data_IF_236269205062
#
_entry.id   IF_236269205062
#
_cell.length_a   1.000
_cell.length_b   1.000
_cell.length_c   1.000
_cell.angle_alpha   90.00
_cell.angle_beta   90.00
_cell.angle_gamma   90.00
#
_symmetry.space_group_name_H-M   'P 1'
#
loop_
_entity.id
_entity.type
_entity.pdbx_description
1 polymer ?
#
# COMPACT_ATOMS: atom_id res chain seq x y z
N UNK A 1 8.69 16.00 6.25
CA UNK A 1 9.98 15.85 5.49
C UNK A 1 10.01 17.67 5.40
N UNK A 2 11.34 18.46 6.36
CA UNK A 2 11.38 19.47 5.90
C UNK A 2 11.81 20.12 4.61
N UNK A 3 11.61 21.02 3.92
CA UNK A 3 11.68 21.64 2.81
C UNK A 3 13.06 21.91 2.13
N UNK A 4 14.11 21.77 1.43
CA UNK A 4 15.29 21.73 1.70
C UNK A 4 16.07 20.65 0.96
N UNK A 5 15.69 19.53 1.10
CA UNK A 5 16.24 18.71 0.63
C UNK A 5 15.75 17.33 -0.47
N UNK A 6 15.41 17.65 -1.94
CA UNK A 6 14.23 16.95 -2.56
C UNK A 6 14.10 15.50 -3.13
N UNK A 7 15.95 14.75 -2.31
CA UNK A 7 16.28 13.72 -2.56
C UNK A 7 15.66 12.97 -0.98
N UNK A 8 15.41 13.81 -0.45
CA UNK A 8 15.18 13.06 1.43
C UNK A 8 13.91 12.01 1.00
N UNK A 9 14.09 11.39 1.89
CA UNK A 9 13.05 10.35 1.75
C UNK A 9 12.39 10.00 3.47
N UNK A 10 11.50 9.71 4.26
CA UNK A 10 11.52 9.87 5.52
C UNK A 10 11.71 8.78 5.80
N UNK A 11 11.37 7.74 5.49
CA UNK A 11 11.78 6.75 6.31
C UNK A 11 12.31 5.47 5.24
N UNK A 12 13.45 4.54 5.46
CA UNK A 12 14.07 4.11 4.74
C UNK A 12 13.97 2.38 5.39
N UNK A 13 13.05 1.13 4.98
CA UNK A 13 12.54 0.39 5.32
C UNK A 13 13.39 -1.07 4.73
N UNK A 14 14.61 -1.95 5.65
CA UNK A 14 15.26 -2.91 5.14
C UNK A 14 15.08 -3.65 5.73
N UNK A 15 13.73 -4.97 6.71
CA UNK A 15 13.59 -5.17 7.63
C UNK A 15 13.54 -6.63 7.31
N UNK A 16 13.88 -7.02 9.12
CA UNK A 16 14.31 -8.79 8.78
C UNK A 16 12.88 -9.36 8.37
N UNK A 17 12.35 -10.80 8.28
CA UNK A 17 11.11 -10.84 8.58
C UNK A 17 10.27 -10.97 9.15
N UNK A 18 8.64 -10.62 9.30
CA UNK A 18 7.75 -10.51 10.85
C UNK A 18 8.28 -9.06 11.20
N UNK A 19 8.76 -7.92 10.15
CA UNK A 19 8.53 -6.14 10.54
C UNK A 19 7.46 -5.72 9.81
N UNK A 20 6.81 -4.77 10.52
CA UNK A 20 5.46 -4.27 10.64
C UNK A 20 5.71 -2.54 10.22
N UNK A 21 5.05 -1.78 9.56
CA UNK A 21 5.13 -0.48 9.91
C UNK A 21 3.48 -0.16 9.75
N UNK A 22 3.48 0.47 11.03
CA UNK A 22 1.61 0.95 11.44
C UNK A 22 1.63 2.06 11.77
N UNK A 23 0.23 2.65 11.50
CA UNK A 23 -0.05 4.08 12.12
C UNK A 23 0.83 5.33 11.73
N UNK A 24 1.02 5.06 10.37
CA UNK A 24 1.87 6.58 10.40
C UNK A 24 1.71 7.13 9.16
N UNK A 25 1.11 8.87 9.44
CA UNK A 25 1.01 9.66 8.42
C UNK A 25 2.43 10.48 7.92
N UNK A 26 2.41 10.38 7.26
CA UNK A 26 3.83 11.36 6.28
C UNK A 26 3.74 12.61 5.33
N UNK A 27 3.87 13.16 6.03
CA UNK A 27 3.66 14.56 4.89
C UNK A 27 5.29 15.13 3.99
N UNK A 28 5.37 14.40 3.19
CA UNK A 28 6.56 14.16 2.27
C UNK A 28 7.21 15.83 1.70
N UNK A 29 5.96 16.75 1.20
CA UNK A 29 6.65 18.12 1.03
C UNK A 29 7.18 17.73 -0.29
N UNK A 30 8.28 18.44 -0.32
CA UNK A 30 9.26 18.40 -1.40
C UNK A 30 9.96 17.71 -1.92
N UNK A 31 10.07 16.53 -1.03
CA UNK A 31 11.41 15.21 -0.53
C UNK A 31 10.53 14.47 -1.60
N UNK A 32 11.32 13.26 -1.77
CA UNK A 32 11.77 12.07 -3.02
C UNK A 32 10.58 11.30 -2.84
N UNK A 33 10.49 10.47 -1.59
CA UNK A 33 9.74 9.87 -0.80
C UNK A 33 9.26 9.83 0.13
N UNK A 34 7.85 8.93 0.66
CA UNK A 34 8.06 8.84 2.08
C UNK A 34 8.79 7.53 2.55
N UNK A 35 8.77 6.38 2.05
CA UNK A 35 8.98 5.36 2.18
C UNK A 35 10.17 4.86 1.07
N UNK A 36 11.56 4.34 1.22
CA UNK A 36 12.01 3.78 0.30
C UNK A 36 12.61 2.42 0.92
N UNK A 37 12.63 1.43 -0.09
CA UNK A 37 12.12 0.05 0.13
C UNK A 37 10.84 -0.24 1.32
N UNK A 38 10.35 -1.92 1.31
CA UNK A 38 9.57 -1.70 2.06
C UNK A 38 9.54 -3.04 2.82
N UNK A 39 9.20 -2.99 3.84
CA UNK A 39 9.25 -4.21 4.94
C UNK A 39 7.79 -5.09 4.15
N UNK A 40 7.48 -6.23 5.41
CA UNK A 40 6.53 -7.18 4.62
C UNK A 40 5.27 -7.17 4.98
N UNK A 41 4.93 -6.21 5.98
CA UNK A 41 3.78 -5.84 6.68
C UNK A 41 3.31 -4.40 7.02
N UNK A 42 2.34 -3.61 6.31
CA UNK A 42 1.71 -1.90 6.62
C UNK A 42 0.45 -2.42 6.50
N UNK A 43 0.45 -1.10 6.98
CA UNK A 43 -0.92 -1.01 8.07
C UNK A 43 -0.99 0.56 8.71
N UNK A 44 -2.62 1.04 7.56
CA UNK A 44 -2.77 2.42 8.17
C UNK A 44 -1.58 3.80 8.36
N UNK A 45 -1.68 3.86 6.67
CA UNK A 45 -0.47 4.67 6.44
C UNK A 45 -0.90 5.54 5.53
N UNK A 46 -0.23 6.70 5.62
CA UNK A 46 -1.11 7.78 4.45
C UNK A 46 0.13 8.89 3.98
N UNK A 47 0.08 9.08 3.09
CA UNK A 47 1.48 9.54 2.60
C UNK A 47 0.80 11.23 1.63
N UNK A 48 1.15 12.30 2.12
CA UNK A 48 0.99 13.47 1.58
C UNK A 48 2.12 14.43 0.85
N UNK A 49 1.52 14.77 -0.56
CA UNK A 49 2.95 14.78 -1.05
C UNK A 49 3.95 14.32 -1.57
N UNK A 50 5.35 15.00 -1.89
CA UNK A 50 7.09 13.70 -2.56
C UNK A 50 6.65 13.64 -4.22
N UNK A 51 7.54 13.57 -4.32
CA UNK A 51 7.93 12.71 -5.87
C UNK A 51 6.94 11.17 -6.01
N UNK A 52 6.93 10.49 -4.82
CA UNK A 52 6.60 9.22 -4.55
C UNK A 52 6.09 9.38 -2.80
N UNK A 53 4.86 8.32 -2.94
CA UNK A 53 4.65 8.31 -1.34
C UNK A 53 5.71 7.03 -0.93
N UNK A 54 5.32 5.54 -2.13
CA UNK A 54 6.53 4.61 -1.95
C UNK A 54 7.58 4.59 -3.23
N UNK A 55 8.62 3.97 -3.01
CA UNK A 55 9.40 3.49 -3.47
C UNK A 55 9.90 2.06 -3.24
N UNK A 56 9.12 1.07 -3.84
CA UNK A 56 9.30 -0.29 -3.57
C UNK A 56 10.31 -0.74 -4.59
N UNK A 57 11.41 -1.63 -3.71
CA UNK A 57 12.49 -2.33 -4.26
C UNK A 57 12.50 -3.86 -4.62
N UNK A 58 12.65 -4.25 -5.01
CA UNK A 58 12.73 -6.10 -5.32
C UNK A 58 13.28 -6.63 -3.49
N UNK A 59 12.02 -6.97 -2.49
CA UNK A 59 12.63 -7.77 -1.18
C UNK A 59 13.40 -8.82 -1.67
N UNK A 60 14.49 -9.01 -0.10
CA UNK A 60 15.31 -10.11 -0.16
C UNK A 60 15.00 -10.61 1.14
N UNK A 61 14.78 -12.01 1.46
CA UNK A 61 13.70 -12.83 0.14
C UNK A 61 12.60 -11.98 -0.16
N UNK A 62 12.74 -12.60 -1.39
CA UNK A 62 11.66 -12.38 -2.31
C UNK A 62 10.17 -12.13 -1.54
N UNK A 63 9.73 -11.80 -0.89
CA UNK A 63 8.26 -11.60 0.06
C UNK A 63 7.09 -10.78 -0.52
N UNK A 64 6.28 -11.12 -0.61
CA UNK A 64 5.07 -10.36 -0.96
C UNK A 64 5.01 -9.73 0.34
N UNK A 65 4.83 -8.03 -0.25
CA UNK A 65 4.52 -6.81 0.32
C UNK A 65 3.16 -7.07 1.28
N UNK A 66 1.95 -7.13 2.31
CA UNK A 66 0.77 -7.17 2.47
C UNK A 66 0.99 -5.37 3.08
N UNK A 67 -0.35 -4.68 2.41
CA UNK A 67 -0.38 -3.54 2.74
C UNK A 67 -2.29 -3.41 3.22
N UNK A 68 -2.50 -2.72 4.08
CA UNK A 68 -3.83 -2.74 4.89
C UNK A 68 -3.97 -0.93 5.12
N UNK A 69 -5.62 -0.47 4.53
CA UNK A 69 -5.45 0.78 4.73
C UNK A 69 -4.68 1.98 3.97
N UNK A 70 -4.34 2.05 2.94
CA UNK A 70 -3.47 2.82 2.50
C UNK A 70 -3.86 4.32 2.00
N UNK A 71 -3.67 5.32 2.58
CA UNK A 71 -3.73 6.67 2.08
C UNK A 71 -2.69 7.72 1.13
N UNK A 72 -2.71 7.79 -0.42
CA UNK A 72 -1.74 8.61 -1.08
C UNK A 72 -2.48 9.86 -1.70
N UNK A 73 -2.22 11.13 -1.37
CA UNK A 73 -2.33 12.04 -1.71
C UNK A 73 -1.23 13.18 -2.12
N UNK A 74 -1.37 13.61 -3.64
CA UNK A 74 -0.95 14.86 -4.54
C UNK A 74 0.87 14.77 -4.44
N UNK A 75 1.09 13.40 -4.75
CA UNK A 75 2.46 13.03 -5.69
C UNK A 75 2.46 13.75 -6.91
N UNK A 76 3.74 14.30 -6.93
CA UNK A 76 4.33 14.80 -8.28
C UNK A 76 4.30 13.64 -9.09
N UNK A 77 4.72 12.21 -9.26
CA UNK A 77 4.95 11.55 -10.32
C UNK A 77 4.36 10.12 -9.92
N UNK A 78 3.84 9.42 -8.86
CA UNK A 78 3.35 8.40 -8.64
C UNK A 78 2.82 8.10 -7.56
N UNK A 79 2.06 7.62 -6.81
CA UNK A 79 1.55 7.19 -5.42
C UNK A 79 2.69 6.24 -4.97
N UNK A 80 2.74 5.06 -5.98
CA UNK A 80 4.19 4.09 -5.95
C UNK A 80 4.92 3.68 -7.01
N UNK A 81 6.70 3.68 -6.94
CA UNK A 81 7.45 3.41 -7.88
C UNK A 81 7.56 2.18 -7.76
N UNK A 82 7.47 1.18 -8.79
CA UNK A 82 8.22 -0.16 -8.42
C UNK A 82 8.98 -1.06 -9.05
N UNK A 83 9.31 -2.16 -8.53
CA UNK A 83 10.63 -2.86 -9.20
C UNK A 83 10.37 -4.59 -8.44
N UNK A 84 9.67 -5.31 -9.40
CA UNK A 84 9.04 -6.76 -8.90
C UNK A 84 9.04 -6.99 -7.10
N UNK A 85 8.14 -6.18 -6.32
CA UNK A 85 8.54 -5.90 -5.55
C UNK A 85 6.97 -7.00 -4.83
N UNK A 86 5.90 -6.96 -5.76
CA UNK A 86 4.80 -8.65 -4.99
C UNK A 86 4.04 -7.53 -3.81
N UNK A 87 2.91 -7.15 -4.47
CA UNK A 87 2.47 -6.01 -3.60
C UNK A 87 0.68 -6.74 -3.83
N UNK A 88 0.00 -7.34 -2.21
CA UNK A 88 -1.33 -7.30 -1.83
C UNK A 88 -1.60 -5.84 -1.17
N UNK A 89 -2.53 -5.51 -1.75
CA UNK A 89 -3.22 -4.21 -1.07
C UNK A 89 -4.51 -4.17 -0.51
N UNK A 90 -5.28 -3.96 0.00
CA UNK A 90 -6.46 -3.73 0.45
C UNK A 90 -6.71 -2.62 1.27
N UNK A 91 -7.83 -2.13 0.80
CA UNK A 91 -8.44 -0.67 1.47
C UNK A 91 -7.63 0.13 0.80
N UNK A 92 -7.52 0.67 -1.05
CA UNK A 92 -6.25 1.55 -1.39
C UNK A 92 -7.01 2.94 -1.23
N UNK A 93 -6.70 3.68 -1.21
CA UNK A 93 -7.37 5.69 -1.60
C UNK A 93 -6.23 5.91 -2.40
N UNK A 94 -6.03 6.56 -3.14
CA UNK A 94 -5.20 7.61 -4.18
C UNK A 94 -5.98 8.40 -4.72
N UNK A 95 -5.53 10.22 -4.27
CA UNK A 95 -5.97 11.15 -4.73
C UNK A 95 -5.04 12.07 -5.23
N UNK A 96 -5.46 12.61 -6.15
CA UNK A 96 -4.54 13.77 -6.90
C UNK A 96 -3.48 14.05 -7.24
N UNK A 97 -2.67 12.52 -7.85
CA UNK A 97 -1.52 11.77 -8.58
C UNK A 97 -1.53 11.58 -9.96
N UNK A 98 -0.31 11.60 -10.55
CA UNK A 98 0.56 12.04 -11.90
C UNK A 98 -0.28 10.09 -12.16
N UNK A 99 0.14 9.48 -11.72
CA UNK A 99 -0.20 7.85 -11.86
C UNK A 99 -0.32 7.18 -10.28
N UNK A 100 -1.16 5.87 -10.26
CA UNK A 100 -0.99 5.16 -8.97
C UNK A 100 0.26 4.10 -8.96
N UNK A 101 0.27 3.41 -9.85
CA UNK A 101 1.68 3.14 -9.93
C UNK A 101 2.37 2.96 -11.19
N UNK A 102 4.02 2.81 -10.96
CA UNK A 102 4.65 3.25 -11.92
C UNK A 102 5.57 2.08 -11.83
N UNK A 103 5.38 1.21 -12.37
CA UNK A 103 6.40 -0.07 -12.60
C UNK A 103 7.64 0.74 -13.41
N UNK A 104 8.73 0.34 -12.88
CA UNK A 104 10.05 0.75 -13.73
C UNK A 104 10.52 -0.11 -14.86
N UNK A 105 11.34 1.05 -15.50
CA UNK A 105 11.59 0.10 -17.05
C UNK A 105 12.36 -1.06 -16.71
N UNK A 106 11.76 -2.09 -17.64
CA UNK A 106 12.52 -3.70 -17.42
C UNK A 106 12.27 -4.66 -15.98
N UNK A 107 11.39 -4.12 -15.38
CA UNK A 107 10.89 -4.93 -14.06
C UNK A 107 8.93 -5.32 -14.37
N UNK A 108 9.20 -6.51 -14.31
CA UNK A 108 7.88 -6.73 -14.12
C UNK A 108 7.29 -6.74 -12.65
N UNK A 109 5.92 -7.48 -12.59
CA UNK A 109 5.25 -6.89 -11.13
C UNK A 109 4.00 -7.62 -10.79
N UNK A 110 3.90 -8.15 -9.57
CA UNK A 110 2.67 -8.70 -8.84
C UNK A 110 1.91 -7.69 -8.31
N UNK A 111 0.63 -7.43 -9.06
CA UNK A 111 -0.03 -6.40 -7.77
C UNK A 111 -1.48 -7.02 -7.43
N UNK A 112 -1.96 -7.05 -6.20
CA UNK A 112 -3.29 -7.26 -6.31
C UNK A 112 -3.58 -6.53 -5.18
N UNK A 113 -4.87 -5.81 -5.30
CA UNK A 113 -5.53 -4.96 -5.03
C UNK A 113 -7.26 -4.64 -4.79
N UNK A 114 -7.96 -4.91 -3.78
CA UNK A 114 -9.25 -4.78 -3.06
C UNK A 114 -9.67 -3.69 -2.56
N UNK A 115 -11.00 -3.63 -3.06
CA UNK A 115 -11.68 -2.29 -2.90
C UNK A 115 -10.66 -1.20 -2.16
N UNK A 116 -10.58 -0.43 -3.67
CA UNK A 116 -9.81 0.96 -3.92
C UNK A 116 -10.52 1.71 -4.70
N UNK A 117 -9.94 3.21 -4.50
CA UNK A 117 -10.42 4.81 -4.42
C UNK A 117 -9.54 5.30 -5.37
N UNK A 118 -9.62 5.68 -6.20
CA UNK A 118 -8.68 6.44 -7.22
C UNK A 118 -9.89 7.69 -7.54
N UNK A 119 -8.85 8.67 -7.30
CA UNK A 119 -9.58 10.08 -7.74
C UNK A 119 -8.87 11.06 -8.59
N UNK A 120 -8.69 11.94 -9.32
CA UNK A 120 -7.91 12.57 -10.21
C UNK A 120 -6.63 12.05 -10.74
N UNK A 121 -6.74 10.88 -10.91
CA UNK A 121 -5.46 10.35 -11.89
C UNK A 121 -5.13 11.15 -13.26
N UNK A 122 -4.29 12.05 -13.69
CA UNK A 122 -4.00 12.28 -14.47
C UNK A 122 -3.57 12.18 -15.67
N UNK A 123 -2.32 10.88 -15.21
CA UNK A 123 -2.27 9.95 -16.54
C UNK A 123 -2.55 8.33 -16.22
N UNK A 124 -2.26 7.46 -16.67
CA UNK A 124 -2.29 6.02 -16.47
C UNK A 124 -2.53 5.57 -14.92
N UNK A 125 -3.58 4.61 -14.32
CA UNK A 125 -3.54 4.72 -13.12
C UNK A 125 -2.14 3.52 -12.50
N UNK A 126 -2.29 2.60 -13.70
CA UNK A 126 -1.26 1.44 -13.84
C UNK A 126 -0.25 1.78 -15.23
N UNK A 127 0.96 2.25 -14.54
CA UNK A 127 1.98 2.64 -16.01
C UNK A 127 3.07 1.23 -16.00
N UNK A 128 2.55 0.37 -17.01
CA UNK A 128 3.07 -1.43 -16.69
C UNK A 128 4.24 -1.55 -17.78
N UNK A 129 5.41 -1.52 -17.53
CA UNK A 129 6.96 -2.09 -17.87
C UNK A 129 6.64 -3.23 -18.37
N UNK A 130 7.50 -3.83 -19.13
CA UNK A 130 7.20 -5.36 -19.71
C UNK A 130 5.97 -6.57 -19.61
N UNK A 131 5.25 -5.83 -20.18
CA UNK A 131 3.45 -5.84 -20.06
C UNK A 131 3.74 -7.51 -20.82
N UNK A 132 4.45 -8.32 -21.42
CA UNK A 132 3.75 -9.39 -21.78
C UNK A 132 5.04 -10.47 -20.94
N UNK A 133 5.38 -10.18 -20.53
CA UNK A 133 6.62 -10.73 -19.33
C UNK A 133 5.80 -12.04 -18.42
N UNK A 134 5.91 -12.98 -18.30
CA UNK A 134 5.13 -14.33 -17.96
C UNK A 134 4.67 -14.45 -16.40
N UNK A 135 5.34 -13.58 -16.30
CA UNK A 135 5.64 -12.81 -14.11
C UNK A 135 4.83 -11.85 -13.93
N UNK A 136 3.88 -10.74 -15.27
CA UNK A 136 3.66 -9.73 -14.80
C UNK A 136 2.37 -10.60 -14.34
N UNK A 137 1.23 -10.06 -13.13
CA UNK A 137 0.49 -10.55 -12.49
C UNK A 137 -0.37 -9.34 -11.66
N UNK A 138 -1.17 -8.45 -12.96
CA UNK A 138 -1.98 -7.34 -12.23
C UNK A 138 -3.16 -7.84 -11.96
N UNK A 139 -3.97 -7.90 -10.81
CA UNK A 139 -4.92 -7.87 -10.32
C UNK A 139 -6.12 -7.27 -9.40
N UNK A 140 -6.95 -6.73 -10.54
CA UNK A 140 -8.44 -5.14 -9.20
C UNK A 140 -9.07 -5.78 -8.84
N UNK A 141 -10.10 -5.91 -8.07
CA UNK A 141 -11.15 -6.18 -7.33
C UNK A 141 -11.69 -4.92 -6.48
N UNK A 142 -13.32 -4.42 -7.20
CA UNK A 142 -13.71 -3.19 -6.45
C UNK A 142 -12.73 -2.09 -6.49
N UNK A 143 -12.38 -1.95 -7.60
CA UNK A 143 -11.76 -0.29 -7.77
C UNK A 143 -12.83 0.87 -8.44
N UNK A 144 -13.32 1.63 -7.69
CA UNK A 144 -14.13 3.22 -7.77
C UNK A 144 -12.63 4.11 -8.22
N UNK A 145 -13.46 4.88 -9.48
CA UNK A 145 -12.79 5.64 -9.92
C UNK A 145 -13.34 6.91 -10.35
N UNK A 146 -13.16 7.99 -10.24
CA UNK A 146 -13.32 9.13 -10.57
C UNK A 146 -12.49 10.07 -11.08
N UNK A 147 -12.41 10.94 -12.54
CA UNK A 147 -11.81 11.28 -13.48
C UNK A 147 -10.18 10.67 -13.33
N UNK A 148 -10.25 9.37 -13.98
CA UNK A 148 -9.32 8.19 -14.42
C UNK A 148 -9.46 7.86 -15.29
N UNK A 149 -9.17 8.43 -16.80
CA UNK A 149 -9.17 8.34 -18.23
C UNK A 149 -8.77 6.67 -18.32
N UNK A 150 -7.40 6.79 -18.29
CA UNK A 150 -6.85 5.95 -18.49
C UNK A 150 -6.63 4.80 -17.41
N UNK A 151 -6.64 3.55 -17.10
CA UNK A 151 -6.82 2.64 -16.03
C UNK A 151 -5.33 1.89 -16.22
N UNK A 152 -4.99 1.49 -17.41
CA UNK A 152 -3.57 1.40 -17.45
C UNK A 152 -3.15 1.52 -18.77
N UNK A 153 -1.65 1.69 -19.09
CA UNK A 153 -0.82 1.98 -20.27
C UNK A 153 0.61 1.06 -19.94
N UNK A 154 0.92 0.56 -21.42
CA UNK A 154 1.82 -0.82 -21.46
C UNK A 154 3.14 -0.01 -22.20
N UNK A 155 4.17 0.46 -21.43
CA UNK A 155 5.48 0.83 -21.78
C UNK A 155 6.10 0.72 -23.14
N UNK A 156 6.23 -0.61 -23.92
CA UNK A 156 6.84 -1.03 -24.60
C UNK A 156 5.72 -1.22 -25.72
N UNK A 157 4.49 -1.82 -25.91
CA UNK A 157 3.53 -1.22 -27.02
C UNK A 157 3.02 0.58 -27.11
N UNK A 158 3.21 0.51 -26.39
CA UNK A 158 2.00 2.61 -26.06
C UNK A 158 0.59 1.92 -25.66
N UNK A 159 -0.23 1.08 -25.63
CA UNK A 159 -1.40 0.73 -25.99
C UNK A 159 -1.88 1.08 -24.39
N UNK A 160 -2.94 1.35 -24.52
CA UNK A 160 -3.85 1.61 -23.37
C UNK A 160 -5.05 0.99 -23.31
N UNK A 161 -5.29 0.36 -22.05
CA UNK A 161 -7.02 0.29 -21.28
C UNK A 161 -7.85 1.64 -20.86
N UNK A 162 -8.61 2.23 -21.33
CA UNK A 162 -9.27 3.50 -21.67
C UNK A 162 -10.71 2.69 -20.25
N UNK A 163 -11.02 3.80 -19.81
CA UNK A 163 -12.65 3.80 -19.56
C UNK A 163 -13.13 5.13 -19.65
N UNK A 164 -14.39 5.47 -20.65
CA UNK A 164 -15.03 6.13 -21.10
C UNK A 164 -16.08 7.24 -20.06
N UNK A 165 -16.11 6.74 -19.05
CA UNK A 165 -16.89 7.33 -17.72
C UNK A 165 -16.32 8.11 -17.34
N UNK A 166 -16.66 9.16 -16.92
CA UNK A 166 -16.22 10.00 -15.79
C UNK A 166 -16.06 9.44 -14.22
N UNK A 167 -16.96 8.90 -13.59
CA UNK A 167 -16.43 7.66 -12.74
C UNK A 167 -17.52 6.59 -13.14
N UNK A 168 -16.53 5.68 -12.28
CA UNK A 168 -16.66 4.29 -12.88
C UNK A 168 -16.63 3.02 -11.69
N UNK A 169 -17.15 1.80 -11.51
CA UNK A 169 -16.55 1.20 -11.13
C UNK A 169 -16.20 0.03 -11.70
N UNK A 170 -14.57 -0.51 -11.48
CA UNK A 170 -14.29 -1.57 -12.25
C UNK A 170 -14.13 -2.85 -10.93
N UNK A 171 -14.93 -3.76 -11.15
CA UNK A 171 -15.63 -5.16 -10.25
C UNK A 171 -14.17 -6.00 -10.62
N UNK A 172 -13.73 -5.89 -11.99
CA UNK A 172 -12.03 -6.71 -11.68
C UNK A 172 -11.51 -6.25 -13.45
N UNK A 173 -10.05 -6.16 -12.95
CA UNK A 173 -9.05 -5.52 -14.12
C UNK A 173 -7.85 -7.09 -13.90
N UNK A 174 -7.82 -7.75 -15.20
CA UNK A 174 -6.80 -8.55 -14.46
C UNK A 174 -5.91 -8.62 -16.18
N UNK A 175 -4.74 -8.70 -15.90
CA UNK A 175 -3.45 -8.13 -16.99
C UNK A 175 -2.10 -9.10 -16.41
N UNK A 176 -2.00 -10.61 -17.45
CA UNK A 176 -1.23 -11.40 -17.07
C UNK A 176 -1.72 -12.58 -18.05
N UNK A 177 -1.32 -14.21 -17.33
CA UNK A 177 -1.28 -15.37 -17.76
C UNK A 177 -2.84 -15.40 -17.20
N UNK A 178 -3.92 -16.16 -18.29
CA UNK A 178 -4.90 -16.33 -18.17
C UNK A 178 -5.45 -17.95 -18.82
N UNK A 179 -6.13 -18.71 -17.91
CA UNK A 179 -6.45 -20.05 -18.52
C UNK A 179 -7.84 -20.20 -17.85
N UNK A 180 -8.81 -20.80 -18.75
CA UNK A 180 -10.20 -20.67 -18.46
C UNK A 180 -10.09 -22.12 -17.71
N UNK A 181 -9.86 -23.19 -18.34
CA UNK A 181 -8.80 -24.58 -18.04
C UNK A 181 -7.72 -24.88 -17.39
N UNK A 182 -7.67 -25.87 -16.25
CA UNK A 182 -6.39 -26.29 -15.72
C UNK A 182 -6.06 -27.27 -17.38
N UNK A 183 -6.37 -27.45 -17.95
CA UNK A 183 -5.49 -28.14 -18.87
C UNK A 183 -5.35 -27.48 -20.00
N UNK A 184 -6.21 -25.93 -20.53
CA UNK A 184 -5.48 -25.02 -21.03
C UNK A 184 -4.36 -24.33 -21.49
N UNK A 185 -3.61 -24.11 -22.79
CA UNK A 185 -2.37 -23.52 -22.80
C UNK A 185 -2.80 -22.45 -22.20
N UNK A 186 -1.84 -21.42 -21.25
CA UNK A 186 -1.75 -20.09 -20.75
C UNK A 186 -2.00 -19.42 -22.02
N UNK A 187 -3.30 -17.78 -21.96
CA UNK A 187 -2.43 -16.78 -22.95
C UNK A 187 -2.46 -15.29 -22.03
N UNK A 188 -1.76 -14.75 -22.77
CA UNK A 188 -1.35 -13.00 -22.05
C UNK A 188 -2.34 -13.15 -22.34
N UNK A 189 -3.04 -11.95 -21.31
CA UNK A 189 -4.47 -11.39 -21.58
C UNK A 189 -4.44 -10.59 -20.69
N UNK A 190 -5.58 -9.26 -21.21
CA UNK A 190 -5.92 -7.93 -20.01
C UNK A 190 -7.19 -7.63 -20.10
N UNK A 191 -7.95 -8.15 -19.44
CA UNK A 191 -9.23 -8.61 -18.95
C UNK A 191 -10.25 -7.40 -17.95
N UNK A 192 -10.96 -6.40 -18.17
CA UNK A 192 -11.84 -5.70 -17.93
C UNK A 192 -12.90 -5.49 -18.07
N UNK A 193 -14.04 -5.57 -16.54
CA UNK A 193 -14.94 -5.31 -16.33
C UNK A 193 -15.38 -4.11 -15.38
N UNK A 194 -16.11 -3.36 -15.59
CA UNK A 194 -16.20 -2.01 -15.51
C UNK A 194 -17.46 -1.51 -15.75
N UNK A 195 -17.99 -0.74 -15.42
CA UNK A 195 -19.85 -0.13 -15.09
C UNK A 195 -19.70 1.10 -14.99
N UNK A 196 -20.81 2.19 -15.60
CA UNK A 196 -20.52 3.62 -15.17
C UNK A 196 -21.19 3.93 -13.96
N UNK A 197 -20.81 4.71 -12.64
CA UNK A 197 -21.29 5.08 -11.74
C UNK A 197 -21.65 6.69 -11.63
N UNK A 198 -23.16 7.14 -11.02
CA UNK A 198 -23.49 8.44 -10.79
C UNK A 198 -22.68 9.40 -9.94
N UNK A 199 -21.74 8.62 -8.58
CA UNK A 199 -20.93 8.94 -7.68
C UNK A 199 -19.78 7.92 -7.11
N UNK A 200 -18.82 8.34 -6.75
CA UNK A 200 -18.08 7.67 -5.61
C UNK A 200 -18.50 7.25 -4.27
N UNK A 201 -18.72 5.95 -3.70
CA UNK A 201 -19.08 5.60 -2.47
C UNK A 201 -18.38 6.07 -1.56
N UNK A 202 -18.70 6.60 -0.34
CA UNK A 202 -18.13 6.88 1.24
C UNK A 202 -16.71 6.58 0.69
N UNK A 203 -16.24 7.32 1.67
CA UNK A 203 -14.57 7.03 1.47
C UNK A 203 -14.29 5.75 2.70
N UNK A 204 -13.28 4.90 2.23
CA UNK A 204 -12.97 3.78 2.39
C UNK A 204 -12.85 3.65 3.99
N UNK A 205 -13.46 2.94 4.73
CA UNK A 205 -13.71 2.77 6.31
C UNK A 205 -12.17 1.58 6.48
N UNK A 206 -11.76 2.09 7.53
CA UNK A 206 -10.90 0.67 8.21
C UNK A 206 -11.00 0.23 8.76
N UNK A 207 -10.67 -1.39 8.37
CA UNK A 207 -11.74 -2.60 8.83
C UNK A 207 -10.22 -2.80 9.80
N UNK A 208 -9.40 -2.20 10.56
CA UNK A 208 -8.64 -2.44 11.93
C UNK A 208 -8.62 -2.00 12.58
N UNK A 209 -8.79 -2.68 13.67
CA UNK A 209 -9.48 -2.40 14.93
C UNK A 209 -8.68 -1.25 15.31
N UNK A 210 -9.43 -0.18 15.84
CA UNK A 210 -9.06 1.02 16.91
C UNK A 210 -8.19 1.00 17.84
N UNK A 211 -6.81 1.50 17.47
CA UNK A 211 -5.98 1.41 19.21
C UNK A 211 -6.77 2.11 20.70
N UNK A 212 -6.40 1.30 21.50
CA UNK A 212 -6.86 2.01 22.27
C UNK A 212 -6.11 3.43 22.98
N UNK A 213 -7.08 4.06 23.89
CA UNK A 213 -7.20 5.57 24.30
C UNK A 213 -5.50 5.41 24.75
N UNK A 214 -4.26 6.31 24.93
CA UNK A 214 -3.47 6.60 25.49
C UNK A 214 -3.77 6.48 26.91
N UNK A 215 -5.05 6.79 27.37
CA UNK A 215 -5.49 7.19 28.74
C UNK A 215 -6.26 5.75 29.23
N UNK A 216 -5.84 5.00 28.43
CA UNK A 216 -6.43 3.37 28.93
C UNK A 216 -5.19 2.36 29.10
N UNK A 217 -4.34 3.02 29.10
CA UNK A 217 -2.34 2.63 28.86
C UNK A 217 -2.88 2.18 30.76
N UNK A 218 -2.15 1.19 30.75
CA UNK A 218 -1.95 0.92 32.13
C UNK A 218 -0.59 0.84 32.44
N UNK A 219 0.40 1.48 33.25
CA UNK A 219 1.90 1.74 32.99
C UNK A 219 2.24 0.34 33.85
N UNK A 220 3.23 -0.13 33.71
CA UNK A 220 3.25 -2.09 34.35
C UNK A 220 4.32 -1.45 35.09
N UNK A 221 5.51 -0.28 35.18
CA UNK A 221 6.03 -0.07 36.54
C UNK A 221 4.97 0.97 37.27
N UNK A 222 3.65 1.27 37.37
CA UNK A 222 2.84 1.94 38.04
C UNK A 222 2.31 0.70 38.77
N UNK A 223 2.73 -0.02 38.00
CA UNK A 223 1.87 -1.45 38.85
C UNK A 223 2.62 -2.57 39.13
N UNK A 224 3.78 -2.13 39.75
CA UNK A 224 5.15 -2.91 40.37
C UNK A 224 6.13 -3.84 40.00
N UNK A 225 6.00 -3.62 38.71
CA UNK A 225 7.34 -4.33 37.83
C UNK A 225 8.79 -3.03 38.03
N UNK A 226 9.48 -3.38 38.38
CA UNK A 226 11.26 -2.59 38.59
C UNK A 226 11.13 -2.54 36.84
N UNK A 227 11.82 -3.62 36.27
CA UNK A 227 12.06 -3.65 34.68
C UNK A 227 13.82 -2.87 35.04
N UNK A 228 14.44 -3.76 36.08
CA UNK A 228 15.86 -3.06 36.53
C UNK A 228 16.89 -3.85 35.99
N UNK A 229 16.33 -5.37 34.86
CA UNK A 229 17.13 -6.25 34.73
C UNK A 229 17.38 -7.68 35.65
N UNK A 230 17.23 -6.88 37.21
CA UNK A 230 17.42 -7.79 38.18
C UNK A 230 16.41 -8.23 38.85
N UNK A 231 15.16 -7.68 39.41
CA UNK A 231 14.21 -7.79 40.30
C UNK A 231 13.62 -8.79 39.12
N UNK A 232 13.07 -9.77 39.96
CA UNK A 232 11.61 -11.07 39.05
C UNK A 232 10.27 -10.24 38.98
N UNK A 233 10.36 -9.46 37.83
CA UNK A 233 9.04 -9.27 37.60
C UNK A 233 7.91 -9.86 37.54
N UNK A 234 7.92 -11.29 37.28
CA UNK A 234 7.05 -12.69 36.72
C UNK A 234 5.42 -12.00 37.60
N UNK A 235 5.63 -11.82 38.73
CA UNK A 235 4.26 -11.73 39.33
C UNK A 235 3.72 -10.33 39.21
N UNK A 236 4.34 -9.43 39.39
CA UNK A 236 3.70 -7.98 38.40
C UNK A 236 3.55 -8.39 37.54
N UNK A 237 3.52 -8.52 36.45
CA UNK A 237 3.74 -8.88 34.66
C UNK A 237 2.08 -10.01 34.69
N UNK A 238 2.23 -11.16 35.18
CA UNK A 238 1.41 -12.00 35.53
C UNK A 238 -0.12 -10.48 35.90
N UNK A 239 -0.13 -10.32 37.13
CA UNK A 239 -1.06 -9.76 37.53
C UNK A 239 -1.65 -8.47 36.98
N UNK A 240 -0.59 -7.84 36.42
CA UNK A 240 -1.17 -6.69 35.11
C UNK A 240 -1.71 -7.74 34.21
N UNK A 241 -2.00 -8.32 33.50
CA UNK A 241 -2.31 -9.12 32.43
C UNK A 241 -3.97 -9.82 32.53
N UNK A 242 -3.70 -10.29 34.10
CA UNK A 242 -4.97 -10.72 34.68
C UNK A 242 -6.14 -9.90 34.98
N UNK A 243 -5.64 -8.40 35.10
CA UNK A 243 -6.12 -7.28 35.28
C UNK A 243 -6.85 -6.49 34.54
N UNK A 244 -6.03 -6.27 33.49
CA UNK A 244 -5.92 -5.19 32.23
C UNK A 244 -6.04 -5.65 30.81
N UNK A 245 -6.68 -5.27 29.59
CA UNK A 245 -6.61 -5.80 28.78
C UNK A 245 -5.27 -4.53 27.82
N UNK A 246 -5.20 -3.56 28.44
CA UNK A 246 -4.14 -2.45 27.62
C UNK A 246 -2.80 -2.22 28.84
N UNK A 247 -1.85 -2.51 28.43
CA UNK A 247 -0.41 -2.94 29.30
C UNK A 247 0.38 -1.77 28.34
N UNK A 248 0.63 -1.04 28.80
CA UNK A 248 2.27 0.10 28.55
C UNK A 248 3.36 -0.62 29.01
N UNK A 249 4.16 -1.20 28.41
CA UNK A 249 5.46 -2.05 28.96
C UNK A 249 6.55 -0.68 28.88
N UNK A 250 7.25 0.12 29.88
CA UNK A 250 7.97 1.27 29.57
C UNK A 250 9.68 0.91 29.28
N UNK A 251 10.14 1.67 28.70
CA UNK A 251 11.71 0.93 28.22
C UNK A 251 12.10 0.51 30.09
N UNK A 252 12.99 -0.42 29.99
CA UNK A 252 13.78 -0.68 31.16
C UNK A 252 15.13 0.17 31.49
#
# INVERSE_FOLDING_TARGET
IEDGNPAAVALRTHYAQHSFVNHIAINIGKGRAGIFDIGNEMEDLAFYGGEYGIIATKASPGWQVMMVDAYFEGQRKAALKTQESGLAIVNMQVKNVPMVFDIDDNYWEKIYIENGRFENVSGPAFNIAVENNSNNSITLRDIWCSNVPVLAAYKRTGEQTRVSYKTYHVKSFDHGLQMESLVDTPQYKTLLSAEPAAKLPAAIQSVLPALPQMSEWKNLRELGAKGDGVTDDTDAIQKAIDMYDVIYVPSG
#
